data_IF_390822510812
#
_entry.id   IF_390822510812
#
_cell.length_a   1.000
_cell.length_b   1.000
_cell.length_c   1.000
_cell.angle_alpha   90.00
_cell.angle_beta   90.00
_cell.angle_gamma   90.00
#
_symmetry.space_group_name_H-M   'P 1'
#
loop_
_entity.id
_entity.type
_entity.pdbx_description
1 polymer ?
#
# COMPACT_ATOMS: atom_id res chain seq x y z
N UNK A 1 -21.99 12.85 43.89
CA UNK A 1 -22.21 13.88 43.86
C UNK A 1 -21.12 14.46 42.68
N UNK A 2 -20.85 14.90 41.58
CA UNK A 2 -20.47 15.38 40.89
C UNK A 2 -19.03 15.45 40.26
N UNK A 3 -18.36 15.10 39.15
CA UNK A 3 -17.60 15.65 38.61
C UNK A 3 -18.19 16.55 37.31
N UNK A 4 -17.67 17.75 37.24
CA UNK A 4 -18.54 19.14 36.80
C UNK A 4 -17.07 18.70 35.32
N UNK A 5 -18.36 19.64 34.41
CA UNK A 5 -18.04 19.32 33.03
C UNK A 5 -16.46 19.46 32.14
N UNK A 6 -16.79 19.93 30.73
CA UNK A 6 -15.85 20.10 29.83
C UNK A 6 -16.99 20.71 29.06
N UNK A 7 -16.84 21.97 29.05
CA UNK A 7 -17.45 22.94 28.68
C UNK A 7 -16.09 23.87 27.78
N UNK A 8 -16.33 24.24 26.04
CA UNK A 8 -16.35 24.82 24.95
C UNK A 8 -14.49 24.79 24.00
N UNK A 9 -15.33 24.90 23.15
CA UNK A 9 -14.70 26.01 21.93
C UNK A 9 -13.13 25.41 21.94
N UNK A 10 -12.55 24.15 21.23
CA UNK A 10 -11.48 23.92 20.19
C UNK A 10 -12.03 22.39 19.59
N UNK A 11 -11.97 22.32 18.45
CA UNK A 11 -12.33 20.81 17.43
C UNK A 11 -10.49 20.01 17.77
N UNK A 12 -10.47 19.76 19.22
CA UNK A 12 -9.15 18.79 18.76
C UNK A 12 -9.60 17.57 20.38
N UNK A 13 -10.55 16.72 19.49
CA UNK A 13 -10.61 15.36 19.83
C UNK A 13 -9.49 14.83 19.81
N UNK A 14 -8.94 13.87 21.54
CA UNK A 14 -7.35 13.28 21.73
C UNK A 14 -7.73 12.09 20.72
N UNK A 15 -6.21 11.69 20.11
CA UNK A 15 -5.95 10.48 19.39
C UNK A 15 -6.52 9.09 20.48
N UNK A 16 -6.38 9.62 21.29
CA UNK A 16 -6.70 8.03 22.71
C UNK A 16 -8.34 7.16 22.23
N UNK A 17 -9.34 8.66 21.85
CA UNK A 17 -11.24 8.23 21.83
C UNK A 17 -10.52 7.26 19.60
N UNK A 18 -10.06 7.52 19.17
CA UNK A 18 -9.82 7.27 17.49
C UNK A 18 -9.89 5.88 17.66
N UNK A 19 -8.72 5.08 18.94
CA UNK A 19 -8.15 3.34 18.62
C UNK A 19 -9.01 2.73 19.86
N UNK A 20 -10.30 3.06 20.50
CA UNK A 20 -10.60 2.02 20.98
C UNK A 20 -12.13 1.40 20.49
N UNK A 21 -11.58 0.22 20.30
CA UNK A 21 -13.25 -0.56 19.28
C UNK A 21 -14.04 -1.00 20.43
N UNK A 22 -14.13 -0.26 21.09
CA UNK A 22 -15.71 -0.23 22.14
C UNK A 22 -15.81 1.70 23.04
N UNK A 23 -16.33 2.30 21.96
CA UNK A 23 -17.27 3.49 22.57
C UNK A 23 -19.24 3.10 22.90
N UNK A 24 -18.67 2.33 24.53
CA UNK A 24 -19.58 1.97 25.40
C UNK A 24 -20.81 3.57 25.60
N UNK A 25 -21.66 3.79 24.74
CA UNK A 25 -22.39 5.00 24.83
C UNK A 25 -23.28 5.00 25.81
N UNK A 26 -22.92 5.99 27.20
CA UNK A 26 -23.92 6.04 28.17
C UNK A 26 -24.82 7.18 28.09
N UNK A 27 -25.62 7.98 27.68
CA UNK A 27 -26.15 8.85 27.60
C UNK A 27 -27.68 9.41 27.29
N UNK A 28 -28.74 10.09 27.06
CA UNK A 28 -29.50 10.60 27.05
C UNK A 28 -29.66 10.73 25.60
N UNK A 29 -31.11 10.51 24.54
CA UNK A 29 -31.10 10.60 23.38
C UNK A 29 -30.51 11.26 22.51
N UNK A 30 -30.16 12.93 22.61
CA UNK A 30 -29.77 14.06 22.11
C UNK A 30 -28.27 13.53 22.31
N UNK A 31 -27.87 13.19 23.00
CA UNK A 31 -26.35 13.12 23.29
C UNK A 31 -25.99 12.47 22.74
N UNK A 32 -26.61 10.91 22.44
CA UNK A 32 -26.00 9.92 21.62
C UNK A 32 -26.05 9.90 20.40
N UNK A 33 -27.00 11.14 19.78
CA UNK A 33 -27.40 11.44 18.75
C UNK A 33 -25.84 12.72 17.93
N UNK A 34 -25.21 13.57 18.73
CA UNK A 34 -24.41 14.26 18.56
C UNK A 34 -22.92 13.29 18.75
N UNK A 35 -23.29 12.28 19.67
CA UNK A 35 -21.75 11.41 19.36
C UNK A 35 -21.74 10.54 18.77
N UNK A 36 -22.80 10.33 18.22
CA UNK A 36 -23.06 9.19 17.04
C UNK A 36 -22.82 10.06 15.54
N UNK A 37 -22.79 10.97 15.71
CA UNK A 37 -22.73 12.16 14.23
C UNK A 37 -21.13 12.51 14.50
N UNK A 38 -20.77 12.72 15.85
CA UNK A 38 -19.14 13.17 15.64
C UNK A 38 -18.16 11.94 15.89
N UNK A 39 -18.34 10.57 16.04
CA UNK A 39 -17.47 9.35 15.53
C UNK A 39 -18.31 9.25 14.25
N UNK A 40 -19.07 9.39 13.91
CA UNK A 40 -19.03 9.15 11.78
C UNK A 40 -18.66 9.85 11.20
N UNK A 41 -18.19 11.59 12.04
CA UNK A 41 -17.59 12.63 11.39
C UNK A 41 -15.96 12.23 11.25
N UNK A 42 -15.22 11.60 12.75
CA UNK A 42 -14.52 11.19 12.78
C UNK A 42 -13.54 10.26 11.70
N UNK A 43 -13.90 9.50 11.14
CA UNK A 43 -13.30 8.01 10.71
C UNK A 43 -13.71 8.98 9.02
N UNK A 44 -14.76 9.42 8.74
CA UNK A 44 -14.74 10.06 7.26
C UNK A 44 -13.30 10.63 6.36
N UNK A 45 -12.76 11.04 7.31
CA UNK A 45 -12.04 12.62 6.81
C UNK A 45 -10.69 12.04 5.75
N UNK A 46 -10.35 11.09 6.20
CA UNK A 46 -8.79 10.66 5.54
C UNK A 46 -9.09 9.16 4.25
N UNK A 47 -8.72 9.47 3.43
CA UNK A 47 -8.43 8.88 2.44
C UNK A 47 -7.09 7.85 1.85
N UNK A 48 -6.52 7.94 2.80
CA UNK A 48 -4.94 7.61 3.24
C UNK A 48 -4.12 8.05 4.07
N UNK A 49 -3.01 6.93 4.37
CA UNK A 49 -1.98 7.33 5.25
C UNK A 49 -1.60 8.42 5.56
N UNK A 50 -1.56 9.10 3.90
CA UNK A 50 -0.25 10.43 3.68
C UNK A 50 -1.47 11.31 4.29
N UNK A 51 -2.29 11.23 4.00
CA UNK A 51 -3.24 12.18 4.61
C UNK A 51 -4.14 12.62 5.68
N UNK A 52 -3.39 11.99 6.74
CA UNK A 52 -3.76 11.80 8.00
C UNK A 52 -2.44 12.26 8.89
N UNK A 53 -1.72 11.36 7.97
CA UNK A 53 0.01 12.46 8.28
C UNK A 53 0.32 13.74 8.29
N UNK A 54 -0.23 14.31 6.64
CA UNK A 54 -0.33 16.13 6.72
C UNK A 54 -1.28 16.75 7.48
N UNK A 55 -2.43 16.06 7.47
CA UNK A 55 -2.85 17.15 8.64
C UNK A 55 -2.31 16.83 10.29
N UNK A 56 -1.63 15.72 10.84
CA UNK A 56 -1.39 15.50 11.95
C UNK A 56 -0.13 15.46 11.66
N UNK A 57 0.63 16.16 11.44
CA UNK A 57 2.30 15.56 11.68
C UNK A 57 3.17 15.48 12.81
N UNK A 58 2.41 15.11 13.99
CA UNK A 58 2.70 14.70 15.19
C UNK A 58 2.74 12.91 15.22
N UNK A 59 1.78 12.80 14.11
CA UNK A 59 1.42 11.01 14.08
C UNK A 59 2.87 10.56 13.44
N UNK A 60 4.10 12.00 13.13
CA UNK A 60 5.36 10.66 12.69
C UNK A 60 6.34 9.75 13.46
N UNK A 61 6.73 8.57 12.89
CA UNK A 61 6.73 7.76 13.90
C UNK A 61 6.05 6.79 14.83
N UNK A 62 4.73 7.36 14.41
CA UNK A 62 3.72 5.95 14.87
C UNK A 62 2.87 5.54 14.04
N UNK A 63 3.89 4.34 13.17
CA UNK A 63 3.51 3.62 12.59
C UNK A 63 2.23 2.27 13.20
N UNK A 64 1.12 2.14 12.78
CA UNK A 64 0.02 1.34 13.24
C UNK A 64 -0.83 1.07 12.53
N UNK A 65 -2.21 0.58 13.08
CA UNK A 65 -3.60 0.38 12.36
C UNK A 65 -4.26 1.60 12.51
N UNK A 66 -4.79 2.44 11.38
CA UNK A 66 -5.67 3.26 10.78
C UNK A 66 -6.88 2.88 10.22
N UNK A 67 -7.76 3.82 10.66
CA UNK A 67 -8.92 4.00 9.43
C UNK A 67 -9.31 5.04 8.46
N UNK A 68 -9.62 4.34 7.50
CA UNK A 68 -9.05 5.56 6.44
C UNK A 68 -11.07 5.06 5.39
N UNK A 69 -11.05 5.86 4.96
CA UNK A 69 -12.14 5.65 3.37
C UNK A 69 -11.65 5.68 2.51
N UNK A 70 -11.82 4.91 1.55
CA UNK A 70 -11.08 4.25 0.23
C UNK A 70 -11.79 5.14 -0.49
N UNK A 71 -11.51 5.31 -2.50
CA UNK A 71 -12.13 5.75 -2.95
C UNK A 71 -13.47 5.18 -3.55
N UNK A 72 -13.27 3.62 -2.71
CA UNK A 72 -14.80 3.07 -3.39
C UNK A 72 -15.99 3.54 -2.34
N UNK A 73 -15.64 4.46 -1.55
CA UNK A 73 -16.48 4.92 -0.52
C UNK A 73 -16.16 3.80 1.20
N UNK A 74 -15.50 2.47 0.71
CA UNK A 74 -15.43 1.84 1.73
C UNK A 74 -14.90 2.14 2.99
N UNK A 75 -15.09 1.73 4.52
CA UNK A 75 -14.18 2.13 5.43
C UNK A 75 -13.14 0.83 5.76
N UNK A 76 -12.01 1.54 5.55
CA UNK A 76 -11.13 0.14 6.14
C UNK A 76 -9.70 0.47 7.42
N UNK A 77 -9.48 -0.75 8.17
CA UNK A 77 -8.88 -0.75 8.73
C UNK A 77 -7.44 -0.77 7.91
N UNK A 78 -6.25 0.18 7.40
CA UNK A 78 -5.56 -0.07 7.41
C UNK A 78 -4.09 -0.30 7.94
N UNK A 79 -2.93 -0.70 7.77
CA UNK A 79 -1.25 -0.12 8.22
C UNK A 79 -0.75 0.89 7.88
N UNK A 80 -0.40 2.02 8.64
CA UNK A 80 0.16 3.25 8.18
C UNK A 80 1.52 2.83 8.68
N UNK A 81 2.97 3.03 7.79
CA UNK A 81 3.81 3.49 7.93
C UNK A 81 3.97 4.86 7.89
N UNK A 82 4.44 5.16 8.70
CA UNK A 82 4.53 6.71 9.31
C UNK A 82 6.06 7.32 9.12
N UNK A 83 6.63 6.43 9.27
CA UNK A 83 8.32 6.55 9.62
C UNK A 83 9.05 6.16 8.23
N UNK A 84 8.75 5.32 7.47
CA UNK A 84 9.65 5.18 6.52
C UNK A 84 9.77 6.05 5.40
N UNK A 85 10.60 6.62 4.79
CA UNK A 85 10.79 7.65 3.54
C UNK A 85 9.77 8.56 4.11
N UNK A 86 10.16 8.90 5.19
CA UNK A 86 8.81 9.88 5.87
C UNK A 86 7.48 10.38 5.92
N UNK A 87 7.01 9.05 6.20
CA UNK A 87 6.03 8.23 6.31
C UNK A 87 4.86 8.44 5.41
N UNK A 88 3.31 8.48 5.79
CA UNK A 88 2.35 8.06 4.66
C UNK A 88 2.10 6.51 3.74
N UNK A 89 2.87 5.86 4.23
CA UNK A 89 2.18 4.82 2.97
C UNK A 89 1.14 3.82 4.10
N UNK A 90 0.24 3.38 3.35
CA UNK A 90 -1.23 3.25 3.24
C UNK A 90 -1.08 1.40 2.68
N UNK A 91 -1.24 0.17 3.85
CA UNK A 91 -0.83 -0.96 3.25
C UNK A 91 -1.93 -1.53 3.93
N UNK A 92 -2.93 -2.33 3.06
CA UNK A 92 -4.37 -3.29 3.28
C UNK A 92 -3.63 -4.75 2.60
N UNK A 93 -2.92 -5.65 3.39
CA UNK A 93 -2.37 -6.70 2.87
C UNK A 93 -4.06 -7.75 2.86
N UNK A 94 -3.93 -8.46 1.00
CA UNK A 94 -4.24 -9.38 0.95
C UNK A 94 -4.25 -10.55 0.60
N UNK A 95 -4.76 -11.86 1.17
CA UNK A 95 -4.66 -13.20 1.11
C UNK A 95 -5.78 -13.89 0.18
N UNK A 96 -5.36 -14.89 -0.79
CA UNK A 96 -6.80 -15.39 -1.37
C UNK A 96 -7.21 -14.53 -2.11
N UNK A 97 -6.69 -13.63 -2.39
CA UNK A 97 -7.58 -12.67 -3.50
C UNK A 97 -7.70 -12.81 -4.88
N UNK A 98 -8.46 -11.86 -5.59
CA UNK A 98 -8.65 -12.27 -7.05
C UNK A 98 -7.05 -12.61 -7.58
N UNK A 99 -7.17 -13.55 -8.36
CA UNK A 99 -5.49 -13.63 -9.08
C UNK A 99 -5.59 -13.16 -10.29
N UNK A 100 -4.36 -12.29 -9.75
CA UNK A 100 -3.70 -11.36 -10.86
C UNK A 100 -2.45 -11.97 -12.05
N UNK A 101 -2.02 -11.58 -12.70
CA UNK A 101 -1.22 -12.13 -13.67
C UNK A 101 -0.45 -11.37 -14.27
N UNK A 102 -0.77 -9.78 -14.52
CA UNK A 102 -0.82 -8.80 -15.02
C UNK A 102 -1.68 -7.58 -14.64
N UNK A 103 -0.76 -6.38 -14.94
CA UNK A 103 -1.10 -5.38 -14.84
C UNK A 103 -2.73 -5.12 -15.33
N UNK A 104 -3.22 -5.39 -16.19
CA UNK A 104 -4.77 -5.21 -16.90
C UNK A 104 -5.33 -5.90 -16.50
N UNK A 105 -5.49 -6.88 -15.25
CA UNK A 105 -6.41 -7.52 -14.72
C UNK A 105 -6.85 -6.77 -13.81
N UNK A 106 -8.23 -7.27 -13.76
CA UNK A 106 -8.89 -7.27 -12.15
C UNK A 106 -8.28 -7.92 -11.25
N UNK A 107 -8.13 -7.10 -9.62
CA UNK A 107 -7.92 -7.79 -8.33
C UNK A 107 -8.50 -6.71 -7.69
N UNK A 108 -8.54 -7.78 -6.35
CA UNK A 108 -8.99 -7.48 -5.05
C UNK A 108 -8.29 -5.75 -4.47
N UNK A 109 -7.69 -5.53 -4.77
CA UNK A 109 -6.96 -3.90 -4.66
C UNK A 109 -8.04 -2.94 -5.54
N UNK A 110 -8.66 -3.15 -6.60
CA UNK A 110 -9.28 -2.37 -6.94
C UNK A 110 -11.27 -2.33 -6.94
N UNK A 111 -11.34 -3.38 -6.39
CA UNK A 111 -12.56 -3.76 -5.68
C UNK A 111 -12.78 -2.50 -4.20
N UNK A 112 -11.47 -2.38 -3.60
CA UNK A 112 -11.82 -0.99 -2.48
C UNK A 112 -10.89 0.04 -2.94
N UNK A 113 -10.94 0.14 -4.38
CA UNK A 113 -10.46 1.55 -4.73
C UNK A 113 -9.26 2.14 -4.51
N UNK A 114 -8.17 0.74 -4.41
CA UNK A 114 -6.49 1.03 -4.28
C UNK A 114 -5.95 -0.09 -5.51
N UNK A 115 -5.02 0.34 -5.47
CA UNK A 115 -3.87 -0.30 -6.82
C UNK A 115 -2.85 -1.78 -5.92
N UNK A 116 -2.38 -2.24 -6.54
CA UNK A 116 -1.15 -2.97 -5.81
C UNK A 116 -0.31 -2.08 -5.72
N UNK A 117 0.55 -1.98 -4.14
CA UNK A 117 1.68 -1.85 -3.75
C UNK A 117 3.12 -1.26 -4.65
N UNK A 118 3.09 -0.15 -4.86
CA UNK A 118 4.32 0.14 -5.83
C UNK A 118 5.50 0.53 -4.93
N UNK A 119 6.63 -0.52 -4.93
CA UNK A 119 7.61 0.09 -4.38
C UNK A 119 8.53 1.45 -4.46
N UNK A 120 8.30 2.58 -3.60
CA UNK A 120 9.06 3.79 -4.12
C UNK A 120 10.15 3.65 -4.00
N UNK A 121 10.60 3.38 -2.83
CA UNK A 121 11.94 3.23 -2.59
C UNK A 121 12.44 1.86 -1.63
N UNK A 122 13.87 1.67 -1.77
CA UNK A 122 14.56 0.54 -1.15
C UNK A 122 14.21 0.47 0.23
N UNK A 123 13.87 1.67 1.23
CA UNK A 123 13.76 1.56 2.09
C UNK A 123 12.05 0.99 2.87
N UNK A 124 11.46 1.60 1.90
CA UNK A 124 9.83 0.65 1.67
C UNK A 124 9.67 -0.41 1.32
N UNK A 125 10.21 -1.25 0.25
CA UNK A 125 10.10 -2.29 0.24
C UNK A 125 10.87 -3.22 1.50
N UNK A 126 12.02 -2.76 1.65
CA UNK A 126 12.79 -3.22 2.91
C UNK A 126 11.65 -3.73 3.73
N UNK A 127 11.31 -2.45 4.34
CA UNK A 127 10.09 -2.46 5.68
C UNK A 127 8.85 -3.41 4.99
N UNK A 128 8.48 -3.21 3.74
CA UNK A 128 6.97 -4.14 3.68
C UNK A 128 7.52 -5.72 3.29
N UNK A 129 8.92 -5.88 3.11
CA UNK A 129 9.45 -7.76 2.91
C UNK A 129 9.37 -7.97 4.47
N UNK A 130 10.17 -7.49 5.29
CA UNK A 130 9.92 -7.74 6.67
C UNK A 130 8.96 -7.85 7.91
N UNK A 131 7.92 -6.97 7.08
CA UNK A 131 6.51 -6.91 8.13
C UNK A 131 5.38 -8.18 7.17
N UNK A 132 5.25 -7.96 6.04
CA UNK A 132 4.54 -9.20 5.46
C UNK A 132 5.09 -10.34 5.42
N UNK A 133 6.22 -10.95 4.67
CA UNK A 133 7.30 -11.73 4.44
C UNK A 133 7.36 -11.97 3.16
N UNK A 134 7.88 -12.68 2.60
CA UNK A 134 8.20 -13.04 1.00
C UNK A 134 7.12 -13.36 -0.11
N UNK A 135 6.27 -14.17 0.85
CA UNK A 135 5.37 -14.96 0.69
C UNK A 135 4.10 -14.22 -0.71
N UNK A 136 4.28 -12.49 0.07
CA UNK A 136 3.48 -11.44 -0.93
C UNK A 136 4.52 -11.17 -2.26
N UNK A 137 5.84 -11.78 -2.62
CA UNK A 137 6.55 -10.98 -3.38
C UNK A 137 6.93 -12.11 -3.97
N UNK A 138 5.98 -13.25 -4.86
CA UNK A 138 6.14 -14.17 -5.51
C UNK A 138 6.32 -13.70 -6.96
N UNK A 139 5.86 -12.72 -7.42
CA UNK A 139 5.89 -11.41 -8.50
C UNK A 139 6.21 -10.17 -7.75
N UNK A 140 6.68 -9.58 -8.66
CA UNK A 140 6.81 -8.37 -8.25
C UNK A 140 5.09 -7.23 -8.99
N UNK A 141 4.25 -7.17 -8.49
CA UNK A 141 2.66 -6.84 -8.21
C UNK A 141 3.26 -5.04 -8.43
N UNK A 142 2.42 -4.83 -9.23
CA UNK A 142 2.53 -3.22 -9.25
C UNK A 142 3.39 -2.28 -9.79
N UNK A 143 4.59 -3.09 -11.11
CA UNK A 143 5.20 -2.50 -11.75
C UNK A 143 5.40 -3.58 -12.99
N UNK A 144 5.38 -3.00 -14.27
CA UNK A 144 4.84 -3.52 -15.74
C UNK A 144 5.70 -2.61 -16.79
N UNK A 145 5.30 -3.56 -17.97
CA UNK A 145 6.20 -3.04 -19.06
C UNK A 145 5.09 -3.29 -19.98
N UNK A 146 4.38 -2.14 -21.05
CA UNK A 146 3.45 -2.58 -21.61
C UNK A 146 3.74 -2.74 -23.17
N UNK A 147 5.18 -3.34 -23.27
CA UNK A 147 5.99 -3.98 -24.31
C UNK A 147 6.86 -5.13 -24.42
N UNK A 148 6.65 -6.47 -25.43
CA UNK A 148 7.08 -7.54 -25.28
C UNK A 148 8.57 -7.40 -25.10
N UNK A 149 9.30 -7.93 -24.81
CA UNK A 149 10.87 -8.31 -24.66
C UNK A 149 11.72 -7.09 -23.89
N UNK A 150 12.83 -6.80 -24.48
CA UNK A 150 13.76 -5.65 -23.83
C UNK A 150 14.41 -6.29 -23.20
N UNK A 151 16.06 -5.49 -23.03
CA UNK A 151 17.02 -5.92 -22.13
C UNK A 151 17.43 -5.04 -21.08
N UNK A 152 17.36 -5.51 -20.15
CA UNK A 152 17.78 -4.41 -19.38
C UNK A 152 19.02 -4.73 -17.98
N UNK A 153 19.86 -5.97 -18.65
CA UNK A 153 20.86 -6.88 -18.41
C UNK A 153 21.98 -5.87 -17.37
N UNK A 154 22.36 -4.66 -18.25
CA UNK A 154 22.86 -3.28 -17.96
C UNK A 154 23.15 -1.97 -16.88
N UNK A 155 21.13 -2.65 -16.66
CA UNK A 155 20.70 -1.08 -16.15
C UNK A 155 20.19 -1.88 -14.59
N UNK A 156 20.55 -0.80 -13.60
CA UNK A 156 19.47 -1.23 -12.05
C UNK A 156 17.61 -1.01 -12.78
N UNK A 157 16.93 -1.60 -11.87
CA UNK A 157 16.00 -1.76 -12.48
C UNK A 157 14.98 -0.51 -11.31
N UNK A 158 15.11 0.11 -11.63
CA UNK A 158 14.05 1.53 -10.88
C UNK A 158 13.78 2.51 -12.32
N UNK A 159 12.83 3.47 -12.01
CA UNK A 159 11.97 4.41 -12.82
C UNK A 159 13.46 5.20 -13.38
N UNK A 160 14.32 5.63 -12.83
CA UNK A 160 15.47 6.51 -13.39
C UNK A 160 16.45 5.80 -14.65
N UNK A 161 16.75 4.45 -14.54
CA UNK A 161 16.99 3.87 -16.02
C UNK A 161 16.86 2.78 -16.59
N UNK A 162 15.09 1.83 -16.11
CA UNK A 162 14.28 1.19 -17.10
C UNK A 162 13.14 1.89 -17.56
N UNK A 163 12.96 3.11 -18.13
CA UNK A 163 11.71 4.25 -18.55
C UNK A 163 10.74 3.58 -19.38
N UNK A 164 10.61 2.49 -19.98
CA UNK A 164 9.85 1.47 -20.42
C UNK A 164 8.88 1.04 -19.84
N UNK A 165 9.33 0.77 -18.03
CA UNK A 165 9.22 0.20 -16.84
C UNK A 165 8.17 0.88 -16.58
N UNK A 166 6.70 0.60 -16.14
CA UNK A 166 5.87 1.52 -15.46
C UNK A 166 5.64 0.92 -14.02
N UNK A 167 5.01 2.04 -13.33
CA UNK A 167 4.44 1.61 -12.07
C UNK A 167 3.13 1.82 -12.13
N UNK A 168 1.90 0.88 -11.60
CA UNK A 168 0.33 0.51 -11.95
C UNK A 168 -0.28 2.15 -11.93
N UNK A 169 0.03 2.86 -11.00
CA UNK A 169 -0.21 4.53 -10.95
C UNK A 169 0.55 5.57 -11.61
N UNK A 170 1.44 5.57 -12.16
CA UNK A 170 2.41 6.18 -12.59
C UNK A 170 3.25 6.65 -12.52
N UNK A 171 3.00 6.86 -11.25
CA UNK A 171 4.68 7.18 -10.32
C UNK A 171 5.98 6.39 -10.07
N UNK A 172 6.49 7.22 -9.18
CA UNK A 172 8.03 6.63 -9.46
C UNK A 172 8.55 5.25 -8.73
N UNK A 173 9.01 4.06 -8.77
CA UNK A 173 9.38 2.67 -8.59
C UNK A 173 10.78 2.86 -8.42
N UNK A 174 11.08 1.44 -7.80
CA UNK A 174 12.27 1.11 -7.46
C UNK A 174 12.51 -0.53 -6.92
N UNK A 175 13.43 -0.94 -7.71
CA UNK A 175 13.37 -2.86 -6.85
C UNK A 175 14.78 -3.28 -6.92
N UNK A 176 15.67 -2.03 -7.73
CA UNK A 176 17.24 -2.34 -7.64
C UNK A 176 18.11 -1.15 -7.31
N UNK A 177 19.39 -1.11 -7.32
CA UNK A 177 20.21 -0.18 -7.21
C UNK A 177 21.45 -0.55 -8.02
N UNK A 178 21.18 -1.47 -8.63
CA UNK A 178 22.41 -2.16 -9.64
C UNK A 178 22.29 -3.08 -10.70
N UNK A 179 22.69 -3.00 -11.77
CA UNK A 179 22.31 -4.18 -12.60
C UNK A 179 22.55 -5.63 -12.07
N UNK A 180 21.68 -5.82 -13.01
CA UNK A 180 21.71 -7.84 -12.86
C UNK A 180 21.44 -8.29 -14.31
N UNK A 181 21.26 -9.71 -14.38
CA UNK A 181 21.24 -10.97 -15.26
C UNK A 181 20.09 -10.73 -15.88
N UNK A 182 19.15 -10.34 -15.17
CA UNK A 182 17.56 -10.21 -16.18
C UNK A 182 17.28 -8.58 -15.63
N UNK A 183 15.94 -8.20 -16.03
CA UNK A 183 15.18 -8.76 -17.60
C UNK A 183 16.13 -8.77 -18.30
N UNK A 184 16.35 -10.15 -19.25
CA UNK A 184 17.21 -10.45 -20.41
C UNK A 184 16.81 -10.42 -21.78
N UNK A 185 15.22 -10.32 -22.30
CA UNK A 185 14.74 -10.53 -23.28
C UNK A 185 13.41 -10.70 -23.70
N UNK A 186 13.01 -11.34 -22.71
CA UNK A 186 11.79 -12.86 -23.24
C UNK A 186 10.58 -12.20 -22.65
N UNK A 187 10.39 -10.88 -21.60
CA UNK A 187 9.28 -10.38 -21.35
C UNK A 187 7.69 -10.49 -22.03
N UNK A 188 7.03 -10.81 -21.58
CA UNK A 188 5.61 -10.61 -22.16
C UNK A 188 5.01 -9.25 -21.39
N UNK A 189 4.30 -8.47 -22.52
CA UNK A 189 3.39 -7.18 -22.35
C UNK A 189 2.82 -7.44 -20.82
N UNK A 190 2.71 -6.70 -20.11
CA UNK A 190 1.92 -6.07 -18.95
C UNK A 190 2.22 -7.23 -17.63
N UNK A 191 2.84 -8.44 -17.79
CA UNK A 191 2.90 -9.23 -16.92
C UNK A 191 3.36 -9.31 -15.90
N UNK A 192 3.26 -9.30 -14.42
CA UNK A 192 4.13 -9.16 -13.58
C UNK A 192 5.55 -9.72 -13.66
N UNK A 193 6.42 -9.46 -13.03
CA UNK A 193 8.08 -9.82 -12.96
C UNK A 193 8.00 -11.04 -12.30
N UNK A 194 8.37 -12.34 -12.33
CA UNK A 194 8.86 -13.20 -11.19
C UNK A 194 9.65 -12.41 -10.73
N UNK A 195 9.39 -12.83 -9.34
CA UNK A 195 10.42 -12.84 -8.43
C UNK A 195 11.37 -14.10 -7.55
N UNK A 196 12.68 -14.39 -7.81
CA UNK A 196 12.96 -15.56 -7.59
C UNK A 196 13.51 -15.05 -5.67
N UNK A 197 13.88 -14.27 -5.54
CA UNK A 197 14.13 -14.00 -4.21
C UNK A 197 14.40 -12.59 -3.95
N UNK A 198 13.79 -12.00 -2.43
CA UNK A 198 13.85 -10.44 -1.87
C UNK A 198 14.35 -11.23 -0.34
N UNK A 199 14.93 -11.92 -0.47
CA UNK A 199 16.10 -12.05 0.95
C UNK A 199 17.01 -11.37 1.72
N UNK A 200 17.25 -10.31 0.39
CA UNK A 200 18.53 -9.52 0.72
C UNK A 200 17.70 -8.29 -0.37
N UNK A 201 17.59 -7.22 0.10
CA UNK A 201 16.77 -6.57 -0.17
C UNK A 201 18.00 -5.41 -1.21
N UNK A 202 19.43 -6.03 -1.20
CA UNK A 202 20.42 -5.20 -1.75
C UNK A 202 20.80 -6.24 -3.44
N UNK A 203 19.99 -7.74 -2.88
CA UNK A 203 20.04 -8.55 -3.90
C UNK A 203 19.00 -9.32 -4.49
N UNK A 204 18.00 -8.35 -4.71
CA UNK A 204 16.54 -9.37 -5.42
C UNK A 204 16.83 -9.49 -6.79
N UNK A 205 16.32 -11.38 -6.99
CA UNK A 205 17.09 -11.69 -7.87
C UNK A 205 15.21 -11.72 -8.39
N UNK A 206 15.20 -11.66 -9.89
CA UNK A 206 13.62 -11.58 -10.38
C UNK A 206 14.06 -12.42 -11.62
N UNK A 207 12.87 -12.22 -13.04
CA UNK A 207 13.16 -13.16 -14.35
C UNK A 207 11.65 -12.57 -15.03
N UNK A 208 11.97 -11.86 -16.29
CA UNK A 208 10.79 -11.55 -16.99
C UNK A 208 10.32 -12.46 -17.65
N UNK A 209 10.66 -14.09 -17.36
CA UNK A 209 9.91 -15.04 -17.98
C UNK A 209 9.27 -15.19 -18.68
N UNK A 210 9.86 -14.56 -20.15
CA UNK A 210 9.28 -15.33 -21.47
C UNK A 210 7.59 -15.20 -21.89
N UNK A 211 7.65 -15.95 -23.01
CA UNK A 211 5.93 -16.26 -23.14
C UNK A 211 5.17 -17.00 -22.53
N UNK A 212 5.42 -17.12 -21.68
CA UNK A 212 4.82 -17.71 -19.96
C UNK A 212 4.58 -16.70 -18.78
N UNK A 213 5.06 -15.71 -18.68
CA UNK A 213 4.66 -14.92 -17.83
C UNK A 213 3.32 -14.47 -17.30
N UNK A 214 2.56 -14.84 -17.96
CA UNK A 214 1.52 -14.70 -17.56
C UNK A 214 0.85 -15.82 -17.83
N UNK A 215 1.03 -17.25 -17.09
CA UNK A 215 0.51 -18.54 -17.17
C UNK A 215 0.33 -18.59 -15.03
N UNK A 216 -0.16 -19.46 -15.40
CA UNK A 216 -0.46 -20.46 -14.21
C UNK A 216 1.21 -20.59 -12.86
N UNK A 217 1.99 -20.50 -13.42
CA UNK A 217 3.34 -20.02 -12.06
C UNK A 217 3.45 -18.82 -11.78
N UNK A 218 3.34 -17.71 -12.80
CA UNK A 218 3.74 -16.44 -12.60
C UNK A 218 2.18 -15.84 -12.61
N UNK A 219 2.02 -15.64 -11.05
CA UNK A 219 0.55 -15.21 -10.72
C UNK A 219 0.60 -14.71 -9.06
N UNK A 220 -0.20 -13.87 -8.83
CA UNK A 220 -0.31 -13.65 -6.99
C UNK A 220 -1.94 -13.46 -6.33
N UNK A 221 -2.32 -14.29 -5.43
CA UNK A 221 -3.22 -13.87 -4.88
C UNK A 221 -3.23 -13.29 -3.78
N UNK A 222 -2.19 -13.11 -3.42
CA UNK A 222 -1.29 -12.40 -1.87
C UNK A 222 -0.19 -11.19 -2.24
N UNK A 223 -0.82 -10.02 -2.09
CA UNK A 223 -0.26 -8.82 -2.61
C UNK A 223 -1.09 -7.88 -1.58
N UNK A 224 -0.12 -6.28 -1.62
CA UNK A 224 -0.45 -5.91 -0.42
C UNK A 224 -1.43 -4.49 -1.30
N UNK A 225 -2.60 -3.74 -0.96
CA UNK A 225 -2.88 -2.97 -1.30
C UNK A 225 -2.58 -1.55 -1.30
N UNK A 226 -2.49 -0.15 -1.49
CA UNK A 226 -1.70 0.47 -1.27
C UNK A 226 -2.93 1.88 -1.78
N UNK A 227 -3.00 2.96 -1.68
CA UNK A 227 -3.68 4.14 -2.17
C UNK A 227 -1.93 4.63 -3.31
N UNK A 228 -1.03 4.44 -2.99
CA UNK A 228 0.28 4.67 -3.45
C UNK A 228 0.62 6.10 -4.18
N UNK A 229 -0.15 7.12 -3.13
CA UNK A 229 0.00 8.53 -3.15
C UNK A 229 0.81 9.23 -2.20
N UNK A 230 2.10 8.93 -1.76
CA UNK A 230 3.43 8.59 -1.06
C UNK A 230 4.74 8.80 -2.36
#
# INVERSE_FOLDING_TARGET
MYPIQIISSEHKIPIDFLNSNQVSLTGTGSQLQSLSLIAESGWKKYSSCLRILEDNPKLKNKNGEYVIKTKSDDILKVYCDMTTDNGGYTMYPIVNGIRSFRSTDNNSCKEVGMDMLVPRTKDLFAYVIQRYGSSYFRVMPGIFKPTNGGNYTSVAMNSETAPDWKAVDGGKWWLRDTPYTEPSGDYTANCWLQVRSVSDINNITINDAGVGSCNSLYFTESYICSTNDK
#
